data_IF_747445400445
#
_entry.id   IF_747445400445
#
_cell.length_a   1.000
_cell.length_b   1.000
_cell.length_c   1.000
_cell.angle_alpha   90.00
_cell.angle_beta   90.00
_cell.angle_gamma   90.00
#
_symmetry.space_group_name_H-M   'P 1'
#
loop_
_entity.id
_entity.type
_entity.pdbx_description
1 polymer ?
2 polymer ?
3 polymer ?
#
loop_
_entity_poly.entity_id
_entity_poly.type
_entity_poly.pdbx_seq_one_letter_code
_entity_poly.pdbx_strand_id
2 'polydeoxyribonucleotide' '(DC)(DT)(DT)(DT)(DA)(DT)(DG)(DT)(DT)(DT)(DT)(DT)(DC)(DT)(DT)(DA)(DT)(DG)(DT)(DA)(DA)(DT)(DA)(DC)(DG)' ?
3 'polydeoxyribonucleotide' '(DC)(DG)(DT)(DA)(DT)(DT)(DA)(DC)(DA)(DT)(DA)(DA)(DG)(DA)(DA)(DA)(DA)(DA)(DC)(DA)(DT)(DA)(DA)(DA)(DG)' ?
#
# COMPACT_ATOMS: atom_id res chain seq x y z
N UNK A 2 -14.16 -3.58 -38.81
CA UNK A 2 -14.69 -4.36 -37.70
C UNK A 2 -13.55 -4.84 -36.84
N UNK A 3 -13.81 -5.01 -35.54
CA UNK A 3 -12.77 -5.30 -34.56
C UNK A 3 -13.23 -6.34 -33.56
N UNK A 4 -12.25 -7.01 -32.95
CA UNK A 4 -12.48 -8.09 -32.00
C UNK A 4 -11.63 -7.81 -30.76
N UNK A 5 -12.24 -7.96 -29.58
CA UNK A 5 -11.67 -7.44 -28.34
C UNK A 5 -11.85 -8.41 -27.19
N UNK A 6 -10.76 -8.74 -26.48
CA UNK A 6 -10.79 -9.71 -25.39
C UNK A 6 -11.25 -11.09 -25.85
N UNK A 7 -11.14 -11.35 -27.16
CA UNK A 7 -11.67 -12.53 -27.85
C UNK A 7 -13.17 -12.69 -27.57
N UNK A 8 -13.78 -11.70 -26.94
CA UNK A 8 -15.14 -11.83 -26.42
C UNK A 8 -16.13 -10.86 -27.02
N UNK A 9 -15.71 -9.66 -27.39
CA UNK A 9 -16.61 -8.63 -27.92
C UNK A 9 -16.30 -8.30 -29.37
N UNK A 10 -17.32 -8.31 -30.21
CA UNK A 10 -17.22 -7.76 -31.56
C UNK A 10 -17.64 -6.30 -31.54
N UNK A 11 -17.00 -5.51 -32.37
CA UNK A 11 -17.25 -4.08 -32.34
C UNK A 11 -17.18 -3.57 -33.77
N UNK A 12 -18.31 -3.06 -34.26
CA UNK A 12 -18.28 -2.37 -35.54
C UNK A 12 -18.27 -0.89 -35.21
N UNK A 13 -17.19 -0.22 -35.48
CA UNK A 13 -17.06 1.18 -35.08
C UNK A 13 -17.88 2.07 -35.96
N UNK A 14 -17.71 1.92 -37.27
CA UNK A 14 -18.38 2.80 -38.22
C UNK A 14 -19.89 2.71 -38.14
N UNK A 15 -20.43 1.95 -37.20
CA UNK A 15 -21.84 1.97 -36.93
C UNK A 15 -22.16 2.23 -35.46
N UNK A 16 -21.13 2.47 -34.62
CA UNK A 16 -21.31 2.69 -33.20
C UNK A 16 -22.02 1.51 -32.55
N UNK A 17 -21.54 0.30 -32.81
CA UNK A 17 -22.27 -0.82 -32.28
C UNK A 17 -21.34 -1.89 -31.74
N UNK A 18 -21.85 -2.60 -30.73
CA UNK A 18 -21.03 -3.42 -29.87
C UNK A 18 -21.79 -4.68 -29.47
N UNK A 19 -21.19 -5.84 -29.72
CA UNK A 19 -21.80 -7.14 -29.43
C UNK A 19 -20.84 -8.00 -28.62
N UNK A 20 -21.40 -9.06 -28.01
CA UNK A 20 -20.78 -9.96 -27.04
C UNK A 20 -21.11 -11.41 -27.37
N UNK A 21 -20.16 -12.34 -27.12
CA UNK A 21 -20.46 -13.73 -27.48
C UNK A 21 -21.48 -14.34 -26.53
N UNK A 22 -21.60 -13.77 -25.33
CA UNK A 22 -22.72 -14.04 -24.43
C UNK A 22 -24.03 -13.82 -25.16
N UNK A 23 -24.20 -12.63 -25.75
CA UNK A 23 -25.46 -12.18 -26.33
C UNK A 23 -25.30 -12.00 -27.83
N UNK A 24 -25.47 -13.08 -28.58
CA UNK A 24 -25.63 -12.91 -30.01
C UNK A 24 -26.83 -12.00 -30.31
N UNK A 25 -27.81 -11.98 -29.39
CA UNK A 25 -29.02 -11.21 -29.60
C UNK A 25 -28.76 -9.72 -29.42
N UNK A 26 -28.19 -9.34 -28.27
CA UNK A 26 -28.16 -7.94 -27.84
C UNK A 26 -26.91 -7.22 -28.34
N UNK A 27 -27.10 -6.38 -29.37
CA UNK A 27 -26.18 -5.29 -29.64
C UNK A 27 -26.44 -4.20 -28.62
N UNK A 28 -25.39 -3.52 -28.16
CA UNK A 28 -25.59 -2.26 -27.45
C UNK A 28 -25.21 -1.10 -28.35
N UNK A 29 -26.07 -0.10 -28.38
CA UNK A 29 -25.70 1.18 -28.93
C UNK A 29 -24.60 1.79 -28.08
N UNK A 30 -23.73 2.54 -28.75
CA UNK A 30 -22.73 3.37 -28.08
C UNK A 30 -22.92 4.81 -28.53
N UNK A 31 -23.07 5.72 -27.55
CA UNK A 31 -23.09 7.14 -27.81
C UNK A 31 -21.83 7.53 -28.58
N UNK A 32 -21.99 8.39 -29.58
CA UNK A 32 -20.91 8.68 -30.51
C UNK A 32 -19.58 8.78 -29.78
N UNK A 33 -19.59 9.54 -28.69
CA UNK A 33 -18.44 9.74 -27.83
C UNK A 33 -17.72 8.44 -27.49
N UNK A 34 -18.39 7.56 -26.77
CA UNK A 34 -17.83 6.27 -26.37
C UNK A 34 -17.28 5.49 -27.56
N UNK A 35 -18.03 5.45 -28.66
CA UNK A 35 -17.59 4.66 -29.80
C UNK A 35 -16.29 5.18 -30.35
N UNK A 36 -16.20 6.49 -30.53
CA UNK A 36 -14.98 7.10 -31.01
C UNK A 36 -13.84 6.78 -30.07
N UNK A 37 -14.07 6.97 -28.78
CA UNK A 37 -13.10 6.60 -27.76
C UNK A 37 -12.53 5.23 -28.05
N UNK A 38 -13.42 4.25 -28.15
CA UNK A 38 -13.00 2.89 -28.37
C UNK A 38 -12.22 2.75 -29.66
N UNK A 39 -12.75 3.32 -30.73
CA UNK A 39 -12.08 3.27 -32.01
C UNK A 39 -10.64 3.72 -31.88
N UNK A 40 -10.43 4.84 -31.20
CA UNK A 40 -9.10 5.40 -31.10
C UNK A 40 -8.22 4.54 -30.21
N UNK A 41 -8.73 4.12 -29.07
CA UNK A 41 -7.96 3.27 -28.19
C UNK A 41 -7.54 2.01 -28.90
N UNK A 42 -8.34 1.60 -29.88
CA UNK A 42 -8.09 0.40 -30.66
C UNK A 42 -7.00 0.60 -31.69
N UNK A 43 -7.19 1.55 -32.62
CA UNK A 43 -6.13 1.91 -33.56
C UNK A 43 -4.73 1.93 -32.93
N UNK A 44 -4.62 2.32 -31.66
CA UNK A 44 -3.36 2.33 -30.90
C UNK A 44 -3.52 1.50 -29.61
N UNK A 45 -3.46 0.18 -29.72
CA UNK A 45 -3.77 -0.66 -28.56
C UNK A 45 -2.58 -0.73 -27.65
N UNK A 46 -2.86 -0.91 -26.37
CA UNK A 46 -1.80 -0.97 -25.37
C UNK A 46 -0.82 0.19 -25.52
N UNK A 47 -1.33 1.33 -25.95
CA UNK A 47 -0.62 2.58 -25.77
C UNK A 47 -1.44 3.50 -24.90
N UNK A 48 -0.76 4.46 -24.33
CA UNK A 48 -1.39 5.46 -23.50
C UNK A 48 -1.84 6.60 -24.41
N UNK A 49 -3.06 7.06 -24.18
CA UNK A 49 -3.64 8.14 -24.95
C UNK A 49 -3.79 9.35 -24.04
N UNK A 50 -3.10 10.42 -24.43
CA UNK A 50 -3.22 11.77 -23.89
C UNK A 50 -4.69 12.15 -23.66
N UNK A 51 -5.04 12.53 -22.42
CA UNK A 51 -6.41 12.96 -22.13
C UNK A 51 -6.92 13.91 -23.21
N UNK A 52 -6.14 14.96 -23.49
CA UNK A 52 -6.50 15.92 -24.52
C UNK A 52 -6.65 15.26 -25.88
N UNK A 53 -5.77 14.31 -26.22
CA UNK A 53 -5.88 13.66 -27.52
C UNK A 53 -7.27 13.09 -27.70
N UNK A 54 -7.75 12.36 -26.69
CA UNK A 54 -9.10 11.81 -26.75
C UNK A 54 -10.12 12.93 -26.84
N UNK A 55 -10.04 13.91 -25.93
CA UNK A 55 -10.89 15.08 -25.97
C UNK A 55 -11.05 15.61 -27.39
N UNK A 56 -9.92 15.85 -28.04
CA UNK A 56 -9.95 16.57 -29.30
C UNK A 56 -10.48 15.68 -30.41
N UNK A 57 -10.10 14.40 -30.44
CA UNK A 57 -10.63 13.51 -31.46
C UNK A 57 -12.13 13.24 -31.26
N UNK A 58 -12.64 13.47 -30.07
CA UNK A 58 -14.04 13.09 -29.87
C UNK A 58 -14.95 14.29 -30.08
N UNK A 59 -14.44 15.51 -29.90
CA UNK A 59 -15.30 16.69 -29.91
C UNK A 59 -14.96 17.65 -31.06
N UNK A 60 -14.06 18.61 -30.84
CA UNK A 60 -14.16 19.90 -31.51
C UNK A 60 -13.96 19.89 -33.03
N UNK A 61 -13.81 18.76 -33.75
CA UNK A 61 -13.81 18.88 -35.22
C UNK A 61 -15.08 19.54 -35.71
N UNK A 62 -16.17 19.31 -34.99
CA UNK A 62 -17.40 20.06 -34.97
C UNK A 62 -17.40 21.10 -33.84
N UNK A 63 -16.24 21.68 -33.52
CA UNK A 63 -16.15 22.88 -32.70
C UNK A 63 -16.09 22.75 -31.18
N UNK A 64 -16.64 21.67 -30.63
CA UNK A 64 -17.18 21.61 -29.26
C UNK A 64 -16.24 21.64 -28.05
N UNK A 65 -16.10 22.84 -27.49
CA UNK A 65 -15.21 23.17 -26.37
C UNK A 65 -15.83 22.84 -25.02
N UNK A 66 -16.11 21.56 -24.83
CA UNK A 66 -16.80 21.14 -23.62
C UNK A 66 -15.81 21.16 -22.46
N UNK A 67 -16.28 20.83 -21.27
CA UNK A 67 -15.41 20.83 -20.10
C UNK A 67 -14.57 19.56 -20.09
N UNK A 68 -13.62 19.52 -19.18
CA UNK A 68 -12.76 18.34 -19.14
C UNK A 68 -13.50 17.16 -18.51
N UNK A 69 -14.49 17.44 -17.65
CA UNK A 69 -15.12 16.38 -16.88
C UNK A 69 -15.94 15.42 -17.75
N UNK A 70 -16.46 15.92 -18.87
CA UNK A 70 -17.33 15.11 -19.71
C UNK A 70 -16.62 13.83 -20.13
N UNK A 71 -15.32 13.93 -20.43
CA UNK A 71 -14.52 12.77 -20.75
C UNK A 71 -14.53 11.75 -19.64
N UNK A 72 -14.27 12.19 -18.41
CA UNK A 72 -14.25 11.26 -17.29
C UNK A 72 -15.58 10.52 -17.19
N UNK A 73 -16.68 11.26 -17.31
CA UNK A 73 -17.98 10.60 -17.29
C UNK A 73 -18.05 9.55 -18.39
N UNK A 74 -17.84 9.95 -19.65
CA UNK A 74 -17.94 9.02 -20.77
C UNK A 74 -17.11 7.78 -20.52
N UNK A 75 -15.95 7.93 -19.92
CA UNK A 75 -15.15 6.77 -19.55
C UNK A 75 -15.95 5.87 -18.63
N UNK A 76 -16.41 6.43 -17.52
CA UNK A 76 -17.15 5.60 -16.56
C UNK A 76 -18.31 4.92 -17.25
N UNK A 77 -18.98 5.66 -18.13
CA UNK A 77 -20.08 5.13 -18.92
C UNK A 77 -19.62 3.94 -19.74
N UNK A 78 -18.46 4.05 -20.34
CA UNK A 78 -18.01 2.97 -21.19
C UNK A 78 -17.73 1.72 -20.37
N UNK A 79 -17.11 1.88 -19.19
CA UNK A 79 -16.90 0.69 -18.37
C UNK A 79 -18.19 0.16 -17.76
N UNK A 80 -19.21 1.01 -17.61
CA UNK A 80 -20.51 0.51 -17.15
C UNK A 80 -21.22 -0.29 -18.24
N UNK A 81 -21.00 0.07 -19.51
CA UNK A 81 -21.49 -0.78 -20.60
C UNK A 81 -20.72 -2.08 -20.64
N UNK A 82 -19.38 -1.99 -20.66
CA UNK A 82 -18.54 -3.16 -20.72
C UNK A 82 -18.59 -4.01 -19.48
N UNK A 83 -19.12 -3.47 -18.39
CA UNK A 83 -18.99 -4.06 -17.06
C UNK A 83 -17.54 -4.45 -16.79
N UNK A 84 -16.68 -3.43 -16.81
CA UNK A 84 -15.33 -3.57 -16.32
C UNK A 84 -15.28 -3.00 -14.91
N UNK A 85 -14.68 -3.75 -13.99
CA UNK A 85 -14.63 -3.29 -12.61
C UNK A 85 -13.65 -2.15 -12.50
N UNK A 86 -14.02 -1.16 -11.68
CA UNK A 86 -13.14 -0.05 -11.36
C UNK A 86 -11.70 -0.50 -11.26
N UNK A 87 -11.48 -1.54 -10.47
CA UNK A 87 -10.17 -2.13 -10.23
C UNK A 87 -10.48 -3.44 -9.56
N UNK A 88 -9.90 -4.52 -10.06
CA UNK A 88 -9.02 -4.63 -11.22
C UNK A 88 -9.72 -4.45 -12.57
N UNK A 89 -9.21 -3.52 -13.37
CA UNK A 89 -9.72 -3.34 -14.73
C UNK A 89 -9.12 -4.33 -15.70
N UNK A 90 -9.97 -4.91 -16.54
CA UNK A 90 -9.50 -5.88 -17.52
C UNK A 90 -9.33 -5.29 -18.91
N UNK A 91 -10.18 -4.33 -19.27
CA UNK A 91 -10.15 -3.79 -20.62
C UNK A 91 -9.46 -2.44 -20.72
N UNK A 92 -9.70 -1.51 -19.78
CA UNK A 92 -9.20 -0.15 -19.96
C UNK A 92 -8.59 0.38 -18.65
N UNK A 93 -7.29 0.63 -18.67
CA UNK A 93 -6.55 1.08 -17.52
C UNK A 93 -6.50 2.61 -17.53
N UNK A 94 -6.77 3.21 -16.39
CA UNK A 94 -6.49 4.63 -16.30
C UNK A 94 -5.00 4.83 -16.04
N UNK A 95 -4.40 5.80 -16.72
CA UNK A 95 -3.01 6.09 -16.42
C UNK A 95 -3.04 7.49 -15.82
N UNK A 96 -2.93 7.60 -14.50
CA UNK A 96 -3.09 8.88 -13.82
C UNK A 96 -2.30 10.00 -14.46
N UNK A 97 -2.99 11.10 -14.76
CA UNK A 97 -2.40 12.31 -15.28
C UNK A 97 -1.84 12.11 -16.68
N UNK A 98 -2.01 10.95 -17.28
CA UNK A 98 -1.51 10.70 -18.61
C UNK A 98 -2.64 10.41 -19.59
N UNK A 99 -3.64 9.67 -19.16
CA UNK A 99 -4.82 9.46 -19.98
C UNK A 99 -5.42 8.09 -19.78
N UNK A 100 -5.62 7.36 -20.88
CA UNK A 100 -6.20 6.02 -20.80
C UNK A 100 -5.51 5.04 -21.73
N UNK A 101 -5.52 3.77 -21.34
CA UNK A 101 -4.77 2.72 -22.04
C UNK A 101 -5.67 1.51 -22.29
N UNK A 102 -5.52 0.95 -23.47
CA UNK A 102 -6.24 -0.24 -23.91
C UNK A 102 -5.37 -1.47 -23.71
N UNK A 103 -5.66 -2.27 -22.67
CA UNK A 103 -4.81 -3.40 -22.31
C UNK A 103 -5.36 -4.72 -22.84
N UNK A 104 -6.68 -4.78 -23.07
CA UNK A 104 -7.26 -5.97 -23.66
C UNK A 104 -6.62 -6.28 -25.01
N UNK A 105 -6.35 -7.56 -25.24
CA UNK A 105 -5.80 -7.98 -26.52
C UNK A 105 -6.83 -7.75 -27.63
N UNK A 106 -6.34 -7.56 -28.84
CA UNK A 106 -7.16 -6.97 -29.89
C UNK A 106 -7.00 -7.76 -31.19
N UNK A 107 -8.09 -8.32 -31.68
CA UNK A 107 -8.10 -9.04 -32.95
C UNK A 107 -8.86 -8.26 -34.02
N UNK A 108 -8.71 -8.70 -35.26
CA UNK A 108 -9.19 -7.91 -36.38
C UNK A 108 -9.93 -8.68 -37.49
N UNK B 2 13.12 -11.80 36.69
CA UNK B 2 13.73 -12.18 35.41
C UNK B 2 12.60 -12.52 34.45
N UNK B 3 12.78 -12.18 33.17
CA UNK B 3 11.74 -12.23 32.15
C UNK B 3 12.16 -13.09 30.97
N UNK B 4 11.19 -13.65 30.25
CA UNK B 4 11.50 -14.54 29.13
C UNK B 4 10.61 -14.22 27.95
N UNK B 5 11.24 -14.06 26.80
CA UNK B 5 10.63 -13.42 25.66
C UNK B 5 10.68 -14.38 24.49
N UNK B 6 9.54 -14.64 23.88
CA UNK B 6 9.46 -15.50 22.70
C UNK B 6 9.98 -16.91 22.99
N UNK B 7 9.93 -17.35 24.25
CA UNK B 7 10.58 -18.58 24.68
C UNK B 7 12.02 -18.67 24.18
N UNK B 8 12.62 -17.52 23.89
CA UNK B 8 13.97 -17.45 23.33
C UNK B 8 14.89 -16.63 24.24
N UNK B 9 14.68 -15.34 24.38
CA UNK B 9 15.58 -14.52 25.19
C UNK B 9 15.21 -14.56 26.68
N UNK B 10 16.22 -14.69 27.53
CA UNK B 10 16.08 -14.56 28.97
C UNK B 10 16.71 -13.23 29.38
N UNK B 11 15.92 -12.41 30.05
CA UNK B 11 16.24 -11.03 30.37
C UNK B 11 16.31 -10.91 31.88
N UNK B 12 17.52 -10.75 32.41
CA UNK B 12 17.66 -10.36 33.80
C UNK B 12 17.75 -8.84 33.77
N UNK B 13 16.70 -8.15 34.20
CA UNK B 13 16.77 -6.69 34.23
C UNK B 13 17.75 -6.20 35.26
N UNK B 14 17.95 -6.95 36.34
CA UNK B 14 18.72 -6.45 37.46
C UNK B 14 20.21 -6.65 37.28
N UNK B 15 20.65 -7.14 36.12
CA UNK B 15 22.08 -7.12 35.80
C UNK B 15 22.30 -6.71 34.36
N UNK B 16 21.22 -6.29 33.67
CA UNK B 16 21.26 -5.82 32.29
C UNK B 16 21.78 -6.91 31.39
N UNK B 17 21.28 -8.11 31.57
CA UNK B 17 21.80 -9.22 30.79
C UNK B 17 20.68 -9.83 30.00
N UNK B 18 21.07 -10.40 28.88
CA UNK B 18 20.15 -10.97 27.91
C UNK B 18 20.81 -12.19 27.28
N UNK B 19 20.09 -13.31 27.23
CA UNK B 19 20.69 -14.56 26.78
C UNK B 19 19.73 -15.36 25.92
N UNK B 20 20.28 -16.00 24.92
CA UNK B 20 19.47 -16.68 23.95
C UNK B 20 19.65 -18.18 24.12
N UNK B 21 18.56 -18.93 23.92
CA UNK B 21 18.65 -20.38 24.02
C UNK B 21 19.58 -20.92 22.94
N UNK B 22 19.68 -20.19 21.82
CA UNK B 22 20.77 -20.42 20.88
C UNK B 22 22.10 -20.44 21.63
N UNK B 23 22.31 -19.47 22.49
CA UNK B 23 23.64 -19.21 23.04
C UNK B 23 23.55 -19.21 24.55
N UNK B 24 23.59 -20.42 25.12
CA UNK B 24 23.76 -20.52 26.56
C UNK B 24 25.04 -19.82 26.96
N UNK B 25 26.00 -19.77 26.05
CA UNK B 25 27.29 -19.16 26.35
C UNK B 25 27.18 -17.65 26.38
N UNK B 26 26.88 -17.04 25.25
CA UNK B 26 27.00 -15.59 25.12
C UNK B 26 25.97 -14.83 25.92
N UNK B 27 26.43 -14.14 26.92
CA UNK B 27 25.69 -13.14 27.69
C UNK B 27 25.76 -11.87 26.85
N UNK B 28 24.64 -11.22 26.62
CA UNK B 28 24.64 -9.92 25.95
C UNK B 28 24.45 -8.86 27.03
N UNK B 29 25.33 -7.86 27.05
CA UNK B 29 25.17 -6.75 27.99
C UNK B 29 24.42 -5.62 27.32
N UNK B 30 23.48 -5.04 28.06
CA UNK B 30 22.65 -3.95 27.58
C UNK B 30 23.06 -2.66 28.30
N UNK B 31 23.30 -1.61 27.51
CA UNK B 31 23.49 -0.27 28.05
C UNK B 31 22.28 0.05 28.88
N UNK B 32 22.46 0.78 29.97
CA UNK B 32 21.37 0.88 30.94
C UNK B 32 20.08 1.23 30.23
N UNK B 33 20.13 2.29 29.41
CA UNK B 33 18.97 2.78 28.67
C UNK B 33 18.12 1.65 28.10
N UNK B 34 18.74 0.76 27.34
CA UNK B 34 17.97 -0.27 26.65
C UNK B 34 17.35 -1.25 27.62
N UNK B 35 18.10 -1.63 28.67
CA UNK B 35 17.51 -2.56 29.63
C UNK B 35 16.28 -1.93 30.24
N UNK B 36 16.31 -0.60 30.37
CA UNK B 36 15.23 0.02 31.11
C UNK B 36 13.99 0.02 30.24
N UNK B 37 14.20 0.43 29.00
CA UNK B 37 13.19 0.29 28.00
C UNK B 37 12.57 -1.08 28.05
N UNK B 38 13.39 -2.10 27.94
CA UNK B 38 12.85 -3.45 27.86
C UNK B 38 12.05 -3.77 29.12
N UNK B 39 12.59 -3.45 30.29
CA UNK B 39 11.90 -3.65 31.56
C UNK B 39 10.52 -3.05 31.53
N UNK B 40 10.43 -1.83 31.05
CA UNK B 40 9.15 -1.16 31.03
C UNK B 40 8.22 -1.82 30.04
N UNK B 41 8.63 -1.90 28.79
CA UNK B 41 7.82 -2.54 27.77
C UNK B 41 7.27 -3.85 28.30
N UNK B 42 8.12 -4.57 29.04
CA UNK B 42 7.74 -5.86 29.59
C UNK B 42 6.65 -5.72 30.62
N UNK B 43 6.90 -4.95 31.69
CA UNK B 43 5.89 -4.87 32.73
C UNK B 43 4.54 -4.40 32.23
N UNK B 44 4.48 -3.78 31.04
CA UNK B 44 3.22 -3.46 30.36
C UNK B 44 3.26 -3.99 28.94
N UNK B 45 3.20 -5.31 28.78
CA UNK B 45 3.40 -5.92 27.47
C UNK B 45 2.16 -5.75 26.62
N UNK B 46 2.41 -5.49 25.34
CA UNK B 46 1.39 -5.30 24.33
C UNK B 46 0.67 -3.97 24.52
N UNK B 47 0.89 -3.31 25.64
CA UNK B 47 0.40 -1.95 25.69
C UNK B 47 1.31 -1.01 24.91
N UNK B 48 0.72 0.06 24.41
CA UNK B 48 1.50 1.08 23.78
C UNK B 48 2.01 2.05 24.85
N UNK B 49 3.32 2.25 24.88
CA UNK B 49 3.97 3.18 25.78
C UNK B 49 4.19 4.48 25.01
N UNK B 50 3.77 5.62 25.60
CA UNK B 50 4.02 6.92 24.99
C UNK B 50 5.51 7.14 24.77
N UNK B 51 5.87 8.00 23.80
CA UNK B 51 7.30 8.26 23.61
C UNK B 51 7.92 8.94 24.85
N UNK B 52 7.10 9.76 25.54
CA UNK B 52 7.55 10.49 26.72
C UNK B 52 7.63 9.63 27.93
N UNK B 53 6.71 8.68 28.09
CA UNK B 53 6.81 7.80 29.24
C UNK B 53 8.18 7.12 29.25
N UNK B 54 8.56 6.57 28.10
CA UNK B 54 9.90 6.05 27.90
C UNK B 54 10.96 7.09 28.25
N UNK B 55 10.99 8.20 27.49
CA UNK B 55 11.96 9.26 27.73
C UNK B 55 12.17 9.49 29.21
N UNK B 56 11.07 9.67 29.93
CA UNK B 56 11.15 10.11 31.32
C UNK B 56 11.66 9.00 32.21
N UNK B 57 11.07 7.81 32.09
CA UNK B 57 11.56 6.67 32.85
C UNK B 57 13.01 6.33 32.55
N UNK B 58 13.45 6.59 31.35
CA UNK B 58 14.79 6.16 31.03
C UNK B 58 15.82 7.24 31.33
N UNK B 59 15.35 8.41 31.75
CA UNK B 59 16.28 9.47 32.11
C UNK B 59 15.77 10.24 33.36
N UNK B 60 16.25 11.50 33.47
CA UNK B 60 15.62 12.55 34.27
C UNK B 60 15.58 12.39 35.80
N UNK B 61 15.17 11.23 36.34
CA UNK B 61 15.27 11.03 37.80
C UNK B 61 16.72 11.17 38.24
N UNK B 62 17.64 10.72 37.39
CA UNK B 62 19.02 11.15 37.31
C UNK B 62 19.20 12.27 36.27
N UNK B 63 18.27 13.22 36.20
CA UNK B 63 18.47 14.45 35.45
C UNK B 63 18.01 14.56 34.00
N UNK B 64 18.54 13.71 33.13
CA UNK B 64 18.96 14.09 31.77
C UNK B 64 17.87 14.69 30.87
N UNK B 65 18.26 15.81 30.21
CA UNK B 65 17.46 16.53 29.20
C UNK B 65 18.01 16.32 27.81
N UNK B 66 17.95 15.06 27.43
CA UNK B 66 18.36 14.66 26.10
C UNK B 66 17.20 14.86 25.15
N UNK B 67 17.48 14.77 23.86
CA UNK B 67 16.43 15.01 22.88
C UNK B 67 15.73 13.70 22.55
N UNK B 68 14.68 13.81 21.73
CA UNK B 68 13.97 12.60 21.39
C UNK B 68 14.82 11.61 20.64
N UNK B 69 15.72 12.10 19.79
CA UNK B 69 16.52 11.21 18.95
C UNK B 69 17.14 10.08 19.77
N UNK B 70 17.67 10.40 20.96
CA UNK B 70 18.26 9.37 21.82
C UNK B 70 17.35 8.16 21.96
N UNK B 71 16.11 8.36 22.44
CA UNK B 71 15.11 7.28 22.44
C UNK B 71 15.12 6.47 21.14
N UNK B 72 14.81 7.13 20.02
CA UNK B 72 14.82 6.47 18.73
C UNK B 72 16.07 5.63 18.57
N UNK B 73 17.23 6.25 18.84
CA UNK B 73 18.48 5.53 18.70
C UNK B 73 18.47 4.31 19.61
N UNK B 74 18.25 4.51 20.92
CA UNK B 74 18.16 3.37 21.81
C UNK B 74 17.29 2.28 21.21
N UNK B 75 16.12 2.63 20.65
CA UNK B 75 15.30 1.56 20.09
C UNK B 75 16.05 0.82 19.01
N UNK B 76 16.55 1.53 17.99
CA UNK B 76 17.32 0.86 16.95
C UNK B 76 18.35 -0.06 17.60
N UNK B 77 19.11 0.49 18.55
CA UNK B 77 20.08 -0.30 19.31
C UNK B 77 19.43 -1.55 19.89
N UNK B 78 18.37 -1.37 20.66
CA UNK B 78 17.69 -2.49 21.28
C UNK B 78 17.28 -3.54 20.26
N UNK B 79 16.67 -3.12 19.15
CA UNK B 79 16.26 -4.14 18.19
C UNK B 79 17.46 -4.90 17.62
N UNK B 80 18.59 -4.18 17.41
CA UNK B 80 19.84 -4.81 17.00
C UNK B 80 20.27 -5.90 17.96
N UNK B 81 20.09 -5.67 19.27
CA UNK B 81 20.42 -6.70 20.26
C UNK B 81 19.55 -7.92 20.08
N UNK B 82 18.29 -7.72 19.71
CA UNK B 82 17.37 -8.83 19.65
C UNK B 82 17.35 -9.51 18.30
N UNK B 83 18.05 -8.99 17.30
CA UNK B 83 17.90 -9.46 15.94
C UNK B 83 16.43 -9.31 15.53
N UNK B 84 15.84 -8.20 15.89
CA UNK B 84 14.47 -7.89 15.53
C UNK B 84 14.53 -7.07 14.25
N UNK B 85 13.84 -7.54 13.22
CA UNK B 85 13.91 -6.85 11.95
C UNK B 85 12.84 -5.78 11.98
N UNK B 86 13.25 -4.55 11.70
CA UNK B 86 12.33 -3.42 11.80
C UNK B 86 10.99 -3.76 11.14
N UNK B 87 10.98 -3.93 9.82
CA UNK B 87 9.80 -4.49 9.18
C UNK B 87 10.20 -5.79 8.50
N UNK B 88 9.57 -6.91 8.88
CA UNK B 88 8.49 -7.02 9.86
C UNK B 88 8.99 -7.55 11.20
N UNK B 89 8.45 -6.99 12.28
CA UNK B 89 9.06 -7.16 13.58
C UNK B 89 8.55 -8.40 14.27
N UNK B 90 9.36 -8.91 15.21
CA UNK B 90 8.96 -10.01 16.07
C UNK B 90 8.75 -9.60 17.52
N UNK B 91 9.25 -8.44 17.93
CA UNK B 91 9.30 -8.07 19.34
C UNK B 91 8.72 -6.69 19.63
N UNK B 92 9.14 -5.67 18.88
CA UNK B 92 8.91 -4.29 19.27
C UNK B 92 8.33 -3.48 18.11
N UNK B 93 7.07 -3.12 18.23
CA UNK B 93 6.36 -2.41 17.20
C UNK B 93 6.52 -0.92 17.43
N UNK B 94 6.78 -0.18 16.36
CA UNK B 94 6.70 1.25 16.47
C UNK B 94 5.31 1.69 16.09
N UNK B 95 4.79 2.67 16.82
CA UNK B 95 3.40 3.08 16.76
C UNK B 95 3.41 4.58 16.49
N UNK B 96 3.50 4.98 15.23
CA UNK B 96 3.77 6.38 14.87
C UNK B 96 3.11 7.43 15.75
N UNK B 97 3.91 8.34 16.28
CA UNK B 97 3.44 9.45 17.11
C UNK B 97 2.81 8.98 18.41
N UNK B 98 2.67 7.68 18.63
CA UNK B 98 2.29 7.30 19.98
C UNK B 98 3.38 6.56 20.74
N UNK B 99 4.33 5.91 20.08
CA UNK B 99 5.44 5.37 20.82
C UNK B 99 5.89 4.01 20.35
N UNK B 100 6.15 3.10 21.29
CA UNK B 100 6.62 1.76 21.00
C UNK B 100 5.82 0.78 21.83
N UNK B 101 5.77 -0.47 21.36
CA UNK B 101 4.87 -1.45 21.94
C UNK B 101 5.48 -2.84 21.85
N UNK B 102 5.24 -3.64 22.88
CA UNK B 102 5.88 -4.96 22.99
C UNK B 102 4.89 -6.03 22.56
N UNK B 103 5.05 -6.53 21.31
CA UNK B 103 4.13 -7.53 20.78
C UNK B 103 4.50 -8.92 21.31
N UNK B 104 5.76 -9.11 21.71
CA UNK B 104 6.29 -10.42 22.03
C UNK B 104 5.53 -11.14 23.15
N UNK B 105 5.67 -12.45 23.11
CA UNK B 105 5.21 -13.42 24.08
C UNK B 105 6.10 -13.35 25.33
N UNK B 106 5.57 -13.01 26.49
CA UNK B 106 6.40 -12.70 27.64
C UNK B 106 6.03 -13.55 28.85
N UNK B 107 7.04 -14.13 29.50
CA UNK B 107 6.92 -14.94 30.71
C UNK B 107 7.80 -14.35 31.80
N UNK B 108 7.61 -14.84 33.03
CA UNK B 108 8.29 -14.34 34.22
C UNK B 108 8.87 -15.47 35.09
N UNK B 109 9.99 -15.18 35.78
CA UNK B 109 10.61 -16.12 36.74
C UNK B 109 10.94 -15.53 38.13
#
# INVERSE_FOLDING_TARGET
>A
MKFILAEKFTFDPLSNTLIDKEDSEEIIRLGSNESRILWLLAQRPNEVISRNDLHDFVWREQGFEVDDSSLTQAISTLRKMLKDSTKSPQYVKTVPKRGYQLIARVETV
>B
MKFILAEKFTFDPLSNTLIDKEDSEEIIRLGSNESRILWLLAQRPNEVISRNDLHDFVWREQGFEVDDSSLTQAISTLRKMLKDSTKSPQYVKTVPKRGYQLIARVETV
#
